data_IF_114958214671
#
_entry.id   IF_114958214671
#
_cell.length_a   1.000
_cell.length_b   1.000
_cell.length_c   1.000
_cell.angle_alpha   90.00
_cell.angle_beta   90.00
_cell.angle_gamma   90.00
#
_symmetry.space_group_name_H-M   'P 1'
#
loop_
_entity.id
_entity.type
_entity.pdbx_description
1 polymer ?
#
# COMPACT_ATOMS: atom_id res chain seq x y z
N UNK A 1 -3.92 -24.37 -30.76
CA UNK A 1 -5.36 -23.57 -30.80
C UNK A 1 -4.83 -22.19 -30.05
N UNK A 2 -4.56 -21.11 -30.38
CA UNK A 2 -4.34 -20.13 -29.49
C UNK A 2 -5.33 -19.50 -29.60
N UNK A 3 -5.70 -19.11 -28.73
CA UNK A 3 -6.82 -18.11 -27.74
C UNK A 3 -6.74 -16.60 -28.37
N UNK A 4 -7.66 -16.12 -29.20
CA UNK A 4 -8.06 -14.81 -29.80
C UNK A 4 -7.65 -14.12 -28.40
N UNK A 5 -7.27 -12.83 -28.16
CA UNK A 5 -6.99 -11.99 -27.06
C UNK A 5 -7.91 -11.68 -26.36
N UNK A 6 -9.33 -11.75 -26.99
CA UNK A 6 -10.54 -10.94 -26.81
C UNK A 6 -12.13 -11.75 -26.04
N UNK A 7 -11.66 -12.97 -25.95
CA UNK A 7 -12.74 -14.21 -25.56
C UNK A 7 -12.65 -14.85 -23.91
N UNK A 8 -13.36 -14.64 -23.23
CA UNK A 8 -13.31 -15.63 -22.03
C UNK A 8 -13.61 -17.00 -22.28
N UNK A 9 -13.39 -17.62 -20.94
CA UNK A 9 -13.83 -19.34 -21.11
C UNK A 9 -14.81 -19.68 -21.46
N UNK A 10 -16.04 -18.34 -21.04
CA UNK A 10 -17.41 -18.32 -21.44
C UNK A 10 -17.87 -18.00 -22.56
N UNK A 11 -17.20 -17.85 -23.63
CA UNK A 11 -17.06 -16.83 -25.17
C UNK A 11 -17.75 -15.18 -25.10
N UNK A 12 -17.41 -15.08 -23.68
CA UNK A 12 -17.93 -13.49 -23.67
C UNK A 12 -16.51 -12.41 -24.01
N UNK A 13 -17.16 -11.57 -24.64
CA UNK A 13 -15.89 -10.60 -25.62
C UNK A 13 -15.69 -9.60 -24.85
N UNK A 14 -14.24 -9.07 -24.36
CA UNK A 14 -14.01 -8.35 -23.05
C UNK A 14 -12.83 -7.04 -23.89
N UNK A 15 -12.49 -6.25 -23.60
CA UNK A 15 -11.79 -5.07 -24.48
C UNK A 15 -10.76 -5.34 -23.44
N UNK A 16 -9.64 -4.41 -23.98
CA UNK A 16 -8.29 -4.49 -23.51
C UNK A 16 -8.32 -4.07 -22.01
N UNK A 17 -8.68 -2.75 -22.10
CA UNK A 17 -9.05 -2.40 -20.79
C UNK A 17 -10.08 -3.18 -19.95
N UNK A 18 -10.88 -3.85 -19.97
CA UNK A 18 -11.43 -4.72 -19.11
C UNK A 18 -10.57 -6.05 -19.00
N UNK A 19 -9.77 -6.49 -19.68
CA UNK A 19 -8.64 -7.57 -19.76
C UNK A 19 -7.54 -6.97 -18.57
N UNK A 20 -7.23 -5.36 -18.89
CA UNK A 20 -6.19 -5.26 -17.86
C UNK A 20 -6.87 -4.90 -16.64
N UNK A 21 -8.08 -4.70 -16.55
CA UNK A 21 -8.62 -4.32 -15.15
C UNK A 21 -8.67 -5.33 -14.45
N UNK A 22 -9.53 -6.57 -15.50
CA UNK A 22 -9.19 -7.98 -14.65
C UNK A 22 -8.29 -8.79 -14.09
N UNK A 23 -6.70 -8.30 -15.16
CA UNK A 23 -5.61 -9.01 -14.33
C UNK A 23 -5.01 -7.73 -13.59
N UNK A 24 -5.11 -6.39 -12.90
CA UNK A 24 -5.03 -5.31 -11.88
C UNK A 24 -5.65 -6.19 -11.23
N UNK A 25 -6.78 -6.57 -11.04
CA UNK A 25 -8.06 -7.14 -9.81
C UNK A 25 -7.26 -8.10 -9.39
N UNK A 26 -7.21 -9.01 -10.06
CA UNK A 26 -6.34 -10.90 -10.14
C UNK A 26 -4.62 -10.47 -9.82
N UNK A 27 -4.26 -9.09 -9.47
CA UNK A 27 -2.94 -9.23 -8.98
C UNK A 27 -1.82 -9.63 -10.18
N UNK A 28 -2.39 -9.88 -11.25
CA UNK A 28 -1.19 -10.39 -12.53
C UNK A 28 -0.44 -8.76 -13.14
N UNK A 29 -1.18 -7.86 -13.12
CA UNK A 29 -0.31 -6.57 -13.70
C UNK A 29 -0.74 -5.78 -12.81
N UNK A 30 0.22 -4.95 -12.89
CA UNK A 30 0.33 -3.61 -11.95
C UNK A 30 -0.49 -2.78 -12.57
N UNK A 31 -1.26 -1.67 -11.38
CA UNK A 31 -2.40 -0.92 -11.72
C UNK A 31 -1.96 0.04 -12.63
N UNK A 32 -2.20 0.08 -13.74
CA UNK A 32 -2.33 1.14 -15.10
C UNK A 32 -3.55 1.32 -14.85
N UNK A 33 -3.57 2.69 -14.83
CA UNK A 33 -4.66 3.73 -15.28
C UNK A 33 -4.10 4.17 -16.64
N UNK A 34 -5.34 4.52 -17.54
CA UNK A 34 -5.47 4.32 -19.51
C UNK A 34 -4.54 6.24 -19.73
N UNK A 35 -3.37 6.32 -19.48
CA UNK A 35 -3.06 7.78 -19.10
C UNK A 35 -1.23 7.66 -19.25
N UNK A 36 -0.79 8.47 -19.29
CA UNK A 36 0.57 8.59 -19.97
C UNK A 36 1.88 8.47 -18.55
N UNK A 37 2.45 7.92 -18.39
CA UNK A 37 2.97 7.20 -17.51
C UNK A 37 4.16 8.42 -16.71
N UNK A 38 3.95 8.15 -15.16
CA UNK A 38 3.94 9.07 -14.16
C UNK A 38 5.11 8.29 -13.49
N UNK A 39 6.70 9.11 -12.94
CA UNK A 39 6.89 8.98 -11.85
C UNK A 39 6.74 8.38 -10.52
N UNK A 40 6.78 7.27 -10.02
CA UNK A 40 6.64 7.04 -8.41
C UNK A 40 7.64 6.72 -7.97
N UNK A 41 8.75 7.33 -8.24
CA UNK A 41 9.84 7.33 -7.12
C UNK A 41 10.53 8.87 -7.76
N UNK A 42 10.48 9.57 -6.67
CA UNK A 42 10.83 11.31 -6.62
C UNK A 42 12.46 11.75 -5.98
N UNK A 43 12.74 10.89 -5.28
CA UNK A 43 13.65 11.22 -4.36
C UNK A 43 13.35 11.62 -3.46
N UNK A 44 14.16 13.16 -3.32
CA UNK A 44 14.13 14.46 -2.65
C UNK A 44 13.39 15.77 -2.81
N UNK A 45 12.94 15.51 -4.45
CA UNK A 45 12.40 16.56 -5.33
C UNK A 45 11.06 16.74 -4.82
N UNK A 46 10.34 15.90 -4.05
CA UNK A 46 8.82 16.51 -3.07
C UNK A 46 8.92 16.11 -2.06
N UNK A 47 8.44 17.00 -1.16
CA UNK A 47 8.37 16.14 0.12
C UNK A 47 7.06 15.52 -0.07
N UNK A 48 5.69 16.04 -0.01
CA UNK A 48 4.51 15.32 -0.33
C UNK A 48 4.19 14.12 -1.51
N UNK A 49 4.18 12.99 -1.12
CA UNK A 49 3.55 11.91 -1.76
C UNK A 49 2.69 12.74 -3.24
N UNK A 50 2.51 12.41 -4.17
CA UNK A 50 1.82 12.90 -5.19
C UNK A 50 0.54 11.95 -5.02
N UNK A 51 -0.40 12.72 -6.16
CA UNK A 51 -1.78 11.87 -6.50
C UNK A 51 -1.66 10.70 -6.65
N UNK A 52 -0.55 10.37 -7.52
CA UNK A 52 -1.00 9.05 -8.05
C UNK A 52 0.09 8.14 -6.78
N UNK A 53 0.90 8.42 -6.81
CA UNK A 53 1.64 7.94 -5.46
C UNK A 53 0.79 7.71 -4.58
N UNK A 54 0.47 8.15 -3.80
CA UNK A 54 -1.09 8.43 -2.83
C UNK A 54 -2.01 7.34 -3.15
N UNK A 55 -2.63 7.28 -4.28
CA UNK A 55 -3.53 6.17 -5.08
C UNK A 55 -3.01 4.69 -4.99
N UNK A 56 -1.88 4.48 -5.00
CA UNK A 56 -1.17 3.13 -5.17
C UNK A 56 -0.93 2.66 -3.66
N UNK A 57 -0.22 3.81 -2.49
CA UNK A 57 -0.50 3.34 -1.33
C UNK A 57 -1.58 3.36 -0.55
N UNK A 58 -2.72 3.98 -1.35
CA UNK A 58 -4.22 3.33 -1.02
C UNK A 58 -4.58 2.04 -0.99
N UNK A 59 -4.31 1.67 -2.39
CA UNK A 59 -4.72 1.09 -2.42
C UNK A 59 -4.42 -0.44 -1.88
N UNK A 60 -2.85 -0.30 -1.42
CA UNK A 60 -2.04 -1.80 -1.10
C UNK A 60 -2.01 -1.26 0.46
N UNK A 61 -2.98 -0.14 1.09
CA UNK A 61 -2.62 -0.11 2.42
C UNK A 61 -4.36 -0.16 3.00
N UNK A 62 -5.14 0.19 2.29
CA UNK A 62 -6.30 0.13 2.48
C UNK A 62 -7.59 1.23 3.28
N UNK A 63 -6.31 1.86 4.27
CA UNK A 63 -6.27 2.99 5.67
C UNK A 63 -5.08 2.76 6.03
N UNK A 64 -5.33 3.36 7.87
CA UNK A 64 -4.75 3.12 8.56
C UNK A 64 -3.78 1.83 9.06
N UNK A 65 -2.47 1.36 8.71
CA UNK A 65 -1.72 0.09 8.74
C UNK A 65 -1.29 -0.32 9.97
N UNK A 66 -1.51 1.01 11.09
CA UNK A 66 -0.99 0.66 12.33
C UNK A 66 -2.05 -0.71 12.89
N UNK A 67 -1.16 -1.55 13.93
CA UNK A 67 -2.27 -2.32 14.36
C UNK A 67 -3.49 -2.37 15.29
N UNK A 68 -4.59 -2.89 14.66
CA UNK A 68 -5.96 -2.46 15.62
C UNK A 68 -6.39 -1.47 15.43
N UNK A 69 -6.27 -0.22 13.89
CA UNK A 69 -6.60 0.75 13.82
C UNK A 69 -8.06 0.41 12.66
N UNK A 70 -8.74 1.05 12.48
CA UNK A 70 -9.93 0.98 11.18
C UNK A 70 -10.26 2.12 10.46
N UNK A 71 -9.50 3.69 10.58
CA UNK A 71 -9.57 4.18 9.98
C UNK A 71 -9.46 4.92 8.41
N UNK A 72 -10.86 4.78 7.51
CA UNK A 72 -10.65 4.72 6.29
C UNK A 72 -9.16 5.65 5.37
N UNK A 73 -8.98 4.91 4.57
CA UNK A 73 -8.12 6.01 3.56
C UNK A 73 -7.94 7.63 3.38
N UNK A 74 -9.28 8.00 3.46
CA UNK A 74 -9.82 9.39 3.39
C UNK A 74 -8.93 10.26 5.19
N UNK A 75 -9.08 9.61 6.07
CA UNK A 75 -8.28 9.80 7.35
C UNK A 75 -7.04 9.85 7.53
N UNK A 76 -6.48 9.31 5.96
CA UNK A 76 -5.07 8.72 6.43
C UNK A 76 -3.91 10.01 5.70
N UNK A 77 -2.64 9.91 6.07
CA UNK A 77 -1.69 10.71 6.08
C UNK A 77 -0.82 10.09 5.32
N UNK A 78 -0.20 10.08 4.31
CA UNK A 78 1.13 9.48 4.14
C UNK A 78 2.54 9.71 4.88
N UNK A 79 2.92 8.98 5.29
CA UNK A 79 3.95 8.62 6.71
C UNK A 79 5.06 8.13 5.56
N UNK A 80 6.29 8.55 5.70
CA UNK A 80 7.82 7.60 5.24
C UNK A 80 8.31 6.92 5.89
N UNK A 81 8.11 5.25 6.12
CA UNK A 81 8.21 4.74 7.33
C UNK A 81 9.57 4.32 7.68
N UNK A 82 10.07 4.46 6.20
CA UNK A 82 11.80 4.08 6.63
C UNK A 82 13.10 5.13 7.38
N UNK A 83 12.69 6.01 6.78
CA UNK A 83 13.42 7.45 7.42
C UNK A 83 12.75 8.11 7.11
N UNK A 84 12.32 9.06 8.19
CA UNK A 84 11.42 10.51 8.39
C UNK A 84 11.91 11.47 7.14
N UNK A 85 10.99 11.82 6.39
CA UNK A 85 12.03 12.54 5.02
C UNK A 85 12.90 13.89 5.61
N UNK A 86 12.59 14.43 7.21
CA UNK A 86 13.35 15.73 7.39
C UNK A 86 14.71 14.95 7.77
N UNK A 87 15.06 13.75 7.97
CA UNK A 87 15.95 13.05 8.53
C UNK A 87 16.90 12.24 6.92
N UNK A 88 16.37 12.90 6.18
CA UNK A 88 17.12 12.08 4.53
C UNK A 88 15.84 11.33 3.85
N UNK A 89 14.89 10.64 4.00
CA UNK A 89 14.22 9.87 3.96
C UNK A 89 13.81 10.23 2.27
N UNK A 90 12.98 8.92 1.47
CA UNK A 90 12.74 9.92 -0.18
C UNK A 90 10.94 9.63 -0.39
N UNK A 91 10.66 10.02 -1.10
CA UNK A 91 8.82 10.18 -1.41
C UNK A 91 9.59 9.55 -2.89
N UNK A 92 9.29 8.23 -2.45
CA UNK A 92 9.04 6.64 -3.20
C UNK A 92 8.23 6.17 -3.20
N UNK A 93 7.51 5.15 -3.60
CA UNK A 93 6.24 4.39 -3.63
C UNK A 93 6.70 3.66 -2.36
N UNK A 94 7.55 2.75 -2.87
CA UNK A 94 8.02 1.84 -1.24
C UNK A 94 8.03 2.56 0.23
N UNK A 95 8.52 3.60 0.28
CA UNK A 95 8.73 4.21 1.15
C UNK A 95 7.59 5.02 2.05
N UNK A 96 6.56 5.08 1.19
CA UNK A 96 4.85 5.72 1.72
C UNK A 96 4.01 4.22 2.30
N UNK A 97 3.79 4.56 3.91
CA UNK A 97 2.68 4.20 4.07
C UNK A 97 1.69 5.02 4.72
N UNK A 98 0.12 4.50 5.11
CA UNK A 98 -0.91 5.20 5.72
C UNK A 98 -0.92 5.12 7.08
N UNK A 99 -0.82 6.41 7.52
CA UNK A 99 -1.25 6.42 8.90
C UNK A 99 -2.17 7.52 9.11
N UNK A 100 -3.67 7.16 10.13
CA UNK A 100 -4.40 8.01 10.73
C UNK A 100 -3.27 9.23 11.63
N UNK A 101 -4.04 10.72 11.90
CA UNK A 101 -3.06 11.87 12.20
C UNK A 101 -2.61 11.78 14.04
N UNK A 102 -3.55 10.37 14.36
CA UNK A 102 -3.19 9.98 15.67
C UNK A 102 -2.29 9.32 15.96
N UNK A 103 -2.08 8.29 15.06
CA UNK A 103 -1.31 6.90 15.01
C UNK A 103 -0.04 7.24 14.16
N UNK A 104 0.02 8.52 13.20
CA UNK A 104 1.03 9.04 12.37
C UNK A 104 1.82 10.28 13.78
N UNK A 105 1.23 10.44 14.70
CA UNK A 105 2.11 11.18 15.84
C UNK A 105 2.64 10.18 17.02
N UNK A 106 1.77 9.01 17.21
CA UNK A 106 2.52 8.27 17.97
C UNK A 106 3.80 7.81 17.71
N UNK A 107 3.29 6.93 16.18
CA UNK A 107 4.76 6.27 15.32
C UNK A 107 6.07 7.05 15.86
N UNK A 108 6.28 8.99 15.55
CA UNK A 108 6.75 9.93 15.37
C UNK A 108 7.30 9.79 17.27
N UNK A 109 6.65 10.26 17.87
CA UNK A 109 6.78 10.35 19.34
C UNK A 109 7.31 9.42 20.12
N UNK A 110 7.36 7.83 19.92
CA UNK A 110 7.15 6.05 20.54
C UNK A 110 8.69 5.60 19.78
N UNK A 111 9.00 6.90 18.40
CA UNK A 111 10.36 6.22 17.54
C UNK A 111 9.92 4.61 17.02
N UNK A 112 8.54 4.65 16.88
CA UNK A 112 7.82 2.17 16.22
C UNK A 112 9.26 2.48 15.05
N UNK A 113 9.89 1.48 15.14
CA UNK A 113 10.55 0.79 14.27
C UNK A 113 8.68 0.57 13.47
N UNK A 114 9.42 0.39 11.79
CA UNK A 114 8.88 0.30 11.12
C UNK A 114 9.42 -1.05 9.99
N UNK A 115 8.25 -1.74 9.29
CA UNK A 115 9.05 -2.72 8.58
C UNK A 115 7.71 -2.81 7.46
N UNK A 116 8.66 -3.02 6.00
CA UNK A 116 7.47 -4.05 5.22
C UNK A 116 7.95 -5.49 5.32
N UNK A 117 7.09 -6.27 4.87
CA UNK A 117 7.23 -7.96 5.08
C UNK A 117 6.61 -8.81 4.10
N UNK A 118 6.42 -9.32 3.21
CA UNK A 118 5.28 -9.73 2.63
C UNK A 118 4.64 -8.90 2.00
N UNK A 119 5.14 -7.59 1.58
CA UNK A 119 3.73 -6.60 0.98
C UNK A 119 2.60 -5.72 2.24
N UNK A 120 3.21 -6.54 3.74
CA UNK A 120 2.70 -6.48 5.18
C UNK A 120 3.44 -5.10 5.67
N UNK A 121 2.70 -4.19 6.26
CA UNK A 121 3.67 -2.79 7.24
C UNK A 121 3.58 -3.78 8.91
N UNK A 122 4.56 -3.68 9.45
CA UNK A 122 4.42 -4.31 10.62
C UNK A 122 5.22 -3.32 11.57
N UNK A 123 4.70 -3.48 12.58
CA UNK A 123 5.61 -1.90 13.84
C UNK A 123 5.85 -3.11 15.35
N UNK A 124 7.30 -2.41 15.19
CA UNK A 124 7.72 -3.28 16.50
C UNK A 124 7.31 -2.34 17.76
N UNK A 125 6.07 -3.22 18.65
CA UNK A 125 5.84 -2.98 20.04
C UNK A 125 4.87 -3.48 20.30
N UNK A 126 4.59 -3.67 21.77
CA UNK A 126 3.96 -4.12 22.90
C UNK A 126 2.50 -4.81 22.22
N UNK A 127 2.25 -6.39 22.22
CA UNK A 127 0.78 -6.52 21.87
C UNK A 127 -0.25 -5.85 22.96
N UNK A 128 -1.17 -5.53 21.72
CA UNK A 128 -2.52 -5.11 22.93
C UNK A 128 -2.97 -6.46 23.93
N UNK A 129 -2.53 -7.19 23.74
CA UNK A 129 -3.01 -8.33 25.11
C UNK A 129 -1.84 -8.56 25.70
N UNK A 130 -0.79 -7.45 26.03
CA UNK A 130 0.18 -7.46 26.82
C UNK A 130 1.99 -8.32 25.94
N UNK A 131 2.52 -8.26 26.91
CA UNK A 131 3.85 -8.98 26.55
C UNK A 131 5.27 -8.49 26.17
N UNK A 132 6.30 -9.18 25.97
CA UNK A 132 7.34 -8.55 25.30
C UNK A 132 7.04 -8.12 24.08
N UNK A 133 8.32 -6.89 23.20
CA UNK A 133 7.53 -6.12 22.14
C UNK A 133 8.01 -7.09 20.94
N UNK A 134 7.07 -7.35 19.85
CA UNK A 134 7.05 -7.85 18.65
C UNK A 134 6.84 -7.26 17.66
N UNK A 135 7.05 -7.80 16.12
CA UNK A 135 6.60 -7.36 14.96
C UNK A 135 5.18 -7.63 14.67
N UNK A 136 4.15 -6.70 14.68
CA UNK A 136 2.58 -6.72 14.75
C UNK A 136 2.34 -5.92 13.48
N UNK A 137 1.27 -6.60 12.84
CA UNK A 137 0.63 -5.73 11.73
C UNK A 137 -0.57 -5.72 11.66
N UNK A 138 -1.52 -4.74 10.75
CA UNK A 138 -3.08 -4.48 11.08
C UNK A 138 -3.36 -5.92 10.56
N UNK A 139 -4.29 -6.89 10.68
CA UNK A 139 -4.46 -7.58 10.20
C UNK A 139 -5.94 -7.81 9.32
N UNK A 140 -6.52 -6.15 9.73
CA UNK A 140 -8.00 -6.05 9.04
C UNK A 140 -7.29 -6.03 6.99
N UNK A 141 -6.51 -6.48 6.39
CA UNK A 141 -5.55 -6.06 4.92
C UNK A 141 -5.20 -7.45 4.60
N UNK A 142 -5.56 -8.55 5.67
CA UNK A 142 -5.22 -10.02 5.10
C UNK A 142 -5.68 -9.85 3.75
N UNK A 143 -4.86 -10.49 2.90
CA UNK A 143 -4.93 -11.07 1.48
C UNK A 143 -4.30 -12.37 1.84
N UNK A 144 -5.65 -13.25 2.00
CA UNK A 144 -5.46 -14.69 1.81
C UNK A 144 -4.34 -15.10 0.76
N UNK A 145 -3.58 -16.17 1.36
CA UNK A 145 -2.29 -16.59 0.63
C UNK A 145 -2.53 -17.29 -0.70
N UNK A 146 -3.97 -17.48 -0.72
CA UNK A 146 -4.68 -18.29 -2.08
C UNK A 146 -5.07 -17.81 -3.03
N UNK A 147 -4.86 -16.12 -3.32
CA UNK A 147 -5.52 -15.97 -5.03
C UNK A 147 -4.57 -16.18 -6.00
N UNK A 148 -4.24 -17.55 -5.89
CA UNK A 148 -4.08 -18.40 -7.22
C UNK A 148 -4.86 -17.99 -8.21
#
# INVERSE_FOLDING_TARGET
MLQRPRETATGGRISAGEARRYACNAGLIPQVFDGASVPLDLGRTKRLFTLHQRRAIENRDGGCVFPGCERPPGWCEGHHWREPWAKGGTTDLKDGILLCGSDHRRVHLEDIPVRMRDGRVEFFMHPPTGGPKQWISNQRFRVEPNAR
#
